data_IF_340194903774
#
_entry.id   IF_340194903774
#
_cell.length_a   1.000
_cell.length_b   1.000
_cell.length_c   1.000
_cell.angle_alpha   90.00
_cell.angle_beta   90.00
_cell.angle_gamma   90.00
#
_symmetry.space_group_name_H-M   'P 1'
#
loop_
_entity.id
_entity.type
_entity.pdbx_description
1 polymer ?
#
# COMPACT_ATOMS: atom_id res chain seq x y z
N UNK A 1 -12.29 -5.36 -4.11
CA UNK A 1 -11.62 -4.59 -4.08
C UNK A 1 -12.41 -3.46 -4.95
N UNK A 2 -11.90 -1.76 -4.49
CA UNK A 2 -12.70 -0.50 -4.79
C UNK A 2 -12.42 0.05 -6.20
N UNK A 3 -13.83 0.96 -6.48
CA UNK A 3 -13.38 1.40 -7.77
C UNK A 3 -12.00 2.36 -7.47
N UNK A 4 -11.77 3.27 -7.13
CA UNK A 4 -10.73 4.02 -7.04
C UNK A 4 -9.24 3.39 -7.25
N UNK A 5 -8.97 2.11 -6.58
CA UNK A 5 -7.83 1.74 -6.79
C UNK A 5 -7.87 0.85 -8.37
N UNK A 6 -8.86 0.18 -8.59
CA UNK A 6 -9.45 -0.39 -10.37
C UNK A 6 -8.42 0.97 -11.18
N UNK A 7 -8.92 2.07 -11.08
CA UNK A 7 -8.46 3.22 -11.93
C UNK A 7 -7.24 3.49 -11.87
N UNK A 8 -6.46 3.00 -10.62
CA UNK A 8 -5.30 3.28 -10.34
C UNK A 8 -4.46 2.20 -11.37
N UNK A 9 -4.51 0.71 -11.27
CA UNK A 9 -4.79 -0.44 -11.93
C UNK A 9 -4.28 -0.22 -13.24
N UNK A 10 -5.53 0.16 -13.45
CA UNK A 10 -5.77 0.41 -15.30
C UNK A 10 -4.76 1.06 -16.10
N UNK A 11 -4.52 2.45 -14.94
CA UNK A 11 -3.47 3.63 -15.15
C UNK A 11 -2.35 2.97 -15.27
N UNK A 12 -1.80 1.63 -14.60
CA UNK A 12 -0.47 1.60 -14.20
C UNK A 12 0.47 2.06 -13.32
N UNK A 13 -0.22 2.84 -12.26
CA UNK A 13 0.31 3.27 -11.31
C UNK A 13 1.04 2.82 -10.19
N UNK A 14 2.64 3.48 -9.57
CA UNK A 14 3.47 2.97 -9.04
C UNK A 14 2.81 1.80 -7.56
N UNK A 15 3.63 1.12 -7.19
CA UNK A 15 3.14 0.54 -6.11
C UNK A 15 2.69 1.61 -4.24
N UNK A 16 3.44 2.58 -4.81
CA UNK A 16 3.43 3.37 -3.49
C UNK A 16 2.01 3.72 -3.69
N UNK A 17 1.45 4.75 -5.13
CA UNK A 17 0.68 5.09 -4.64
C UNK A 17 -0.97 4.06 -5.08
N UNK A 18 -0.43 2.66 -5.31
CA UNK A 18 -1.63 1.57 -4.88
C UNK A 18 -1.89 1.44 -3.61
N UNK A 19 -0.84 0.89 -2.86
CA UNK A 19 -0.08 1.55 -1.34
C UNK A 19 -1.02 2.40 -0.64
N UNK A 20 -1.26 3.35 -1.01
CA UNK A 20 -1.79 4.59 -0.13
C UNK A 20 -3.04 4.90 -0.12
N UNK A 21 -3.70 4.41 -1.54
CA UNK A 21 -5.36 4.60 -2.10
C UNK A 21 -5.42 3.14 -1.52
N UNK A 22 -4.85 2.41 -1.20
CA UNK A 22 -5.62 1.03 -0.69
C UNK A 22 -5.62 1.14 0.95
N UNK A 23 -4.61 1.70 1.75
CA UNK A 23 -4.77 1.95 2.95
C UNK A 23 -5.48 3.27 3.30
N UNK A 24 -6.07 4.05 2.23
CA UNK A 24 -6.84 4.99 2.84
C UNK A 24 -8.45 4.55 2.52
N UNK A 25 -8.00 3.57 1.63
CA UNK A 25 -10.12 2.69 1.56
C UNK A 25 -10.11 1.69 2.89
N UNK A 26 -9.30 1.43 3.47
CA UNK A 26 -9.55 0.94 4.90
C UNK A 26 -8.44 -0.71 4.77
N UNK A 27 -7.75 -0.89 3.35
CA UNK A 27 -7.07 -2.34 3.81
C UNK A 27 -6.03 -1.92 4.63
N UNK A 28 -5.50 -3.19 5.40
CA UNK A 28 -4.42 -3.37 6.56
C UNK A 28 -2.98 -3.75 5.54
N UNK A 29 -1.65 -3.33 5.82
CA UNK A 29 -0.72 -3.75 5.49
C UNK A 29 -0.39 -5.16 6.39
N UNK A 30 0.50 -5.63 5.97
CA UNK A 30 0.81 -7.31 6.62
C UNK A 30 1.56 -6.80 7.71
N UNK A 31 2.36 -5.97 7.73
CA UNK A 31 2.66 -5.39 8.89
C UNK A 31 2.08 -4.53 9.84
N UNK A 32 0.86 -4.15 9.47
CA UNK A 32 0.12 -4.30 10.65
C UNK A 32 -0.86 -5.16 11.37
N UNK A 33 -1.02 -5.90 10.41
CA UNK A 33 -1.33 -7.09 10.85
C UNK A 33 -0.14 -8.25 11.62
N UNK A 34 0.63 -7.93 11.19
CA UNK A 34 1.77 -8.73 11.79
C UNK A 34 1.73 -7.81 13.51
N UNK A 35 1.74 -6.53 13.43
CA UNK A 35 1.66 -6.17 14.89
C UNK A 35 0.29 -6.73 16.14
N UNK A 36 -0.81 -6.72 15.18
CA UNK A 36 -1.88 -7.42 15.96
C UNK A 36 -1.94 -8.48 16.39
N UNK A 37 -1.44 -9.67 15.43
CA UNK A 37 -0.59 -10.57 15.53
C UNK A 37 -0.04 -10.96 16.97
N UNK A 38 0.83 -9.74 17.38
CA UNK A 38 1.86 -10.00 18.39
C UNK A 38 1.04 -9.79 19.62
N UNK A 39 0.47 -8.39 19.62
CA UNK A 39 0.00 -8.05 20.80
C UNK A 39 -1.64 -9.28 21.30
N UNK A 40 -1.72 -10.49 20.02
CA UNK A 40 -2.70 -11.84 20.64
C UNK A 40 -1.78 -12.17 21.18
N UNK A 41 -0.86 -12.72 20.76
CA UNK A 41 -0.03 -13.39 21.31
C UNK A 41 0.43 -14.74 19.74
N UNK A 42 0.07 -14.31 18.88
CA UNK A 42 -0.23 -15.21 17.87
C UNK A 42 0.97 -15.84 16.93
N UNK A 43 2.13 -14.32 16.90
CA UNK A 43 3.05 -14.58 16.41
C UNK A 43 4.35 -13.98 17.39
N UNK A 44 5.84 -14.39 16.92
CA UNK A 44 7.06 -13.04 17.48
C UNK A 44 7.22 -12.10 16.80
N UNK A 45 7.90 -10.84 18.07
CA UNK A 45 8.45 -9.54 17.11
C UNK A 45 9.16 -9.72 15.85
N UNK A 46 10.10 -10.51 16.34
CA UNK A 46 11.02 -11.38 14.72
C UNK A 46 10.84 -11.93 14.18
N UNK A 47 9.82 -12.46 13.86
CA UNK A 47 8.76 -13.07 12.71
C UNK A 47 8.26 -11.97 11.98
N UNK A 48 7.10 -11.01 12.51
CA UNK A 48 6.86 -9.80 11.78
C UNK A 48 7.55 -9.00 11.44
N UNK A 49 9.43 -8.49 12.10
CA UNK A 49 10.10 -7.93 11.21
C UNK A 49 11.08 -8.44 10.01
N UNK A 50 10.70 -10.05 9.96
CA UNK A 50 11.59 -10.76 9.41
C UNK A 50 10.64 -10.65 8.18
N UNK A 51 9.19 -11.12 8.07
CA UNK A 51 8.87 -11.61 7.14
C UNK A 51 8.08 -10.06 6.55
N UNK A 52 7.98 -8.78 6.94
CA UNK A 52 6.74 -7.57 6.59
C UNK A 52 8.02 -6.54 5.80
N UNK A 53 7.86 -6.19 4.96
CA UNK A 53 9.13 -4.71 4.40
C UNK A 53 8.06 -3.40 5.44
N UNK A 54 9.72 -2.66 5.67
CA UNK A 54 9.24 -1.80 6.59
C UNK A 54 8.36 -0.75 5.39
N UNK A 55 6.94 0.02 6.19
CA UNK A 55 6.46 0.95 5.91
C UNK A 55 7.39 2.09 5.39
N UNK A 56 8.35 2.44 4.64
CA UNK A 56 8.86 3.84 4.25
C UNK A 56 7.93 4.42 3.07
N UNK A 57 7.73 5.24 4.32
CA UNK A 57 6.93 6.35 3.51
C UNK A 57 7.65 6.60 2.02
N UNK A 58 7.20 6.26 0.83
CA UNK A 58 7.64 6.51 -0.07
C UNK A 58 7.30 8.07 -0.76
N UNK A 59 7.95 9.22 -0.40
CA UNK A 59 7.69 10.41 -0.73
C UNK A 59 8.78 10.38 -2.06
N UNK A 60 8.23 9.92 -3.08
CA UNK A 60 8.85 10.10 -4.25
C UNK A 60 7.86 10.89 -5.65
N UNK A 61 7.76 12.02 -5.43
CA UNK A 61 8.18 12.79 -6.34
C UNK A 61 6.91 12.31 -7.27
N UNK A 62 5.62 13.18 -7.64
CA UNK A 62 4.53 13.17 -8.87
C UNK A 62 5.50 13.85 -10.03
N UNK A 63 6.00 12.99 -11.04
CA UNK A 63 6.65 13.33 -12.04
C UNK A 63 5.61 13.35 -13.12
N UNK A 64 4.87 14.02 -13.54
CA UNK A 64 3.90 14.70 -14.47
C UNK A 64 3.17 12.99 -15.16
N UNK A 65 2.12 12.86 -14.52
CA UNK A 65 0.89 12.52 -15.96
C UNK A 65 0.35 13.46 -16.72
N UNK A 66 0.65 13.76 -17.95
CA UNK A 66 0.06 14.60 -18.96
C UNK A 66 -1.55 13.97 -19.38
N UNK A 67 -2.27 15.16 -19.83
CA UNK A 67 -3.91 14.56 -20.33
C UNK A 67 -3.85 14.41 -21.83
N UNK A 68 -4.52 12.69 -21.28
CA UNK A 68 -4.70 12.13 -22.80
C UNK A 68 -6.35 12.44 -23.18
N UNK A 69 -6.22 14.20 -23.36
CA UNK A 69 -7.62 13.72 -23.71
C UNK A 69 -7.13 14.65 -25.21
N UNK A 70 -8.51 13.98 -25.73
CA UNK A 70 -9.19 14.26 -27.21
C UNK A 70 -7.92 14.59 -28.41
N UNK A 71 -7.96 13.40 -29.64
CA UNK A 71 -7.95 13.82 -30.79
C UNK A 71 -8.53 12.16 -31.77
#
# INVERSE_FOLDING_TARGET
MTEPLRKLIMRKCDGGELKQCAIAEGMETLRQDGWRRVAQGKTTIEEVVRVTQTDEVMAETTEEAEPVAAA
#
